data_IF_863726788809
#
_entry.id   IF_863726788809
#
_cell.length_a   1.000
_cell.length_b   1.000
_cell.length_c   1.000
_cell.angle_alpha   90.00
_cell.angle_beta   90.00
_cell.angle_gamma   90.00
#
_symmetry.space_group_name_H-M   'P 1'
#
loop_
_entity.id
_entity.type
_entity.pdbx_description
1 polymer ?
#
# COMPACT_ATOMS: atom_id res chain seq x y z
N UNK A 1 -2.11 -22.01 3.34
CA UNK A 1 -3.01 -22.35 4.44
C UNK A 1 -2.62 -22.55 5.99
N UNK A 2 -1.05 -23.04 5.92
CA UNK A 2 -0.57 -23.83 7.29
C UNK A 2 0.32 -22.74 7.67
N UNK A 3 0.69 -21.60 7.02
CA UNK A 3 1.72 -20.70 7.57
C UNK A 3 0.57 -19.26 8.01
N UNK A 4 2.03 -18.59 9.03
CA UNK A 4 0.70 -17.58 9.54
C UNK A 4 0.89 -17.49 11.02
N UNK A 5 0.12 -16.22 11.43
CA UNK A 5 -0.24 -16.75 12.94
C UNK A 5 -1.46 -16.57 13.06
N UNK A 6 -2.41 -16.65 14.25
CA UNK A 6 -3.37 -17.29 14.40
C UNK A 6 -4.63 -15.81 13.72
N UNK A 7 -4.19 -15.12 13.38
CA UNK A 7 -4.73 -13.39 12.87
C UNK A 7 -4.95 -14.15 11.37
N UNK A 8 -3.76 -14.27 10.86
CA UNK A 8 -3.29 -14.33 9.54
C UNK A 8 -4.62 -15.21 8.81
N UNK A 9 -4.12 -16.47 9.68
CA UNK A 9 -5.50 -17.66 9.82
C UNK A 9 -6.34 -17.18 9.69
N UNK A 10 -7.57 -16.99 10.73
CA UNK A 10 -8.72 -16.04 10.58
C UNK A 10 -9.16 -15.35 9.47
N UNK A 11 -8.04 -14.44 8.73
CA UNK A 11 -8.43 -13.44 7.98
C UNK A 11 -8.15 -14.45 6.65
N UNK A 12 -7.74 -15.55 6.60
CA UNK A 12 -7.53 -16.23 5.36
C UNK A 12 -9.16 -16.97 5.47
N UNK A 13 -9.67 -17.44 6.03
CA UNK A 13 -11.16 -18.04 6.09
C UNK A 13 -11.97 -17.59 5.50
N UNK A 14 -12.54 -16.04 6.10
CA UNK A 14 -12.95 -15.20 6.11
C UNK A 14 -12.66 -14.31 4.63
N UNK A 15 -11.45 -14.11 4.46
CA UNK A 15 -11.52 -13.67 2.65
C UNK A 15 -11.90 -14.63 1.67
N UNK A 16 -11.53 -15.89 2.18
CA UNK A 16 -12.03 -17.18 1.07
C UNK A 16 -13.77 -17.49 0.96
N UNK A 17 -14.06 -17.04 1.83
CA UNK A 17 -15.55 -17.31 2.08
C UNK A 17 -16.32 -15.99 1.08
N UNK A 18 -15.27 -14.73 0.87
CA UNK A 18 -15.80 -13.72 -0.04
C UNK A 18 -16.28 -13.85 -1.55
N UNK A 19 -17.02 -13.48 -2.22
CA UNK A 19 -17.69 -13.38 -3.81
C UNK A 19 -17.29 -11.98 -3.87
N UNK A 20 -17.16 -10.79 -3.44
CA UNK A 20 -17.44 -9.41 -3.55
C UNK A 20 -16.06 -9.06 -4.34
N UNK A 21 -15.15 -9.82 -3.99
CA UNK A 21 -13.40 -9.73 -4.71
C UNK A 21 -12.87 -11.33 -4.76
N UNK A 22 -12.04 -10.89 -5.93
CA UNK A 22 -11.01 -12.66 -6.54
C UNK A 22 -10.24 -12.48 -5.24
N UNK A 23 -10.17 -13.69 -4.49
CA UNK A 23 -9.19 -13.86 -2.99
C UNK A 23 -8.21 -15.07 -4.02
N UNK A 24 -7.20 -14.22 -4.28
CA UNK A 24 -5.46 -15.14 -4.74
C UNK A 24 -4.90 -15.76 -3.67
N UNK A 25 -5.43 -16.13 -2.70
CA UNK A 25 -4.80 -17.02 -1.29
C UNK A 25 -3.82 -15.80 -0.63
N UNK A 26 -2.62 -16.66 -0.06
CA UNK A 26 -1.46 -16.02 0.45
C UNK A 26 -0.38 -16.43 -0.46
N UNK A 27 -0.05 -15.33 -0.24
CA UNK A 27 1.26 -14.75 -1.77
C UNK A 27 2.87 -15.01 -0.35
N UNK A 28 3.65 -15.31 -0.90
CA UNK A 28 5.19 -15.58 -0.45
C UNK A 28 5.78 -14.08 -0.59
N UNK A 29 6.93 -13.74 -0.12
CA UNK A 29 7.83 -12.15 0.12
C UNK A 29 8.21 -12.68 -0.88
N UNK A 30 8.39 -13.47 -1.88
CA UNK A 30 9.58 -13.21 -2.99
C UNK A 30 8.39 -12.66 -4.18
N UNK A 31 7.34 -12.56 -3.94
CA UNK A 31 5.82 -12.19 -4.63
C UNK A 31 5.98 -11.11 -4.62
N UNK A 32 6.04 -10.10 -3.42
CA UNK A 32 5.46 -8.97 -3.04
C UNK A 32 5.42 -7.88 -4.42
N UNK A 33 6.90 -7.25 -4.96
CA UNK A 33 7.01 -6.92 -6.47
C UNK A 33 6.94 -7.20 -7.32
N UNK A 34 6.15 -8.97 -7.76
CA UNK A 34 6.35 -8.96 -8.73
C UNK A 34 4.86 -8.52 -9.56
N UNK A 35 4.19 -7.86 -9.06
CA UNK A 35 2.52 -7.06 -9.29
C UNK A 35 2.30 -8.15 -10.23
N UNK A 36 2.03 -9.54 -10.34
CA UNK A 36 1.47 -10.91 -11.30
C UNK A 36 0.35 -11.34 -10.49
N UNK A 37 0.59 -11.64 -8.74
CA UNK A 37 -0.19 -12.34 -8.07
C UNK A 37 -1.36 -11.68 -7.74
N UNK A 38 -1.42 -10.33 -6.79
CA UNK A 38 -2.55 -9.61 -6.69
C UNK A 38 -2.86 -8.07 -7.06
N UNK A 39 -3.36 -7.24 -6.83
CA UNK A 39 -3.49 -6.01 -7.57
C UNK A 39 -3.81 -5.22 -5.91
N UNK A 40 -3.81 -5.98 -4.48
CA UNK A 40 -4.01 -5.60 -3.64
C UNK A 40 -3.31 -6.72 -2.46
N UNK A 41 -2.44 -6.25 -1.60
CA UNK A 41 -2.08 -7.18 -0.29
C UNK A 41 -2.42 -6.67 1.01
N UNK A 42 -2.90 -7.25 1.77
CA UNK A 42 -3.54 -7.13 3.13
C UNK A 42 -2.90 -7.60 3.98
N UNK A 43 -1.90 -7.05 4.74
CA UNK A 43 -1.34 -7.54 5.98
C UNK A 43 -1.15 -6.82 7.35
N UNK A 44 -0.66 -7.43 8.59
CA UNK A 44 -0.52 -6.50 9.91
C UNK A 44 -0.27 -5.13 9.58
N UNK A 45 -0.21 -4.19 10.41
CA UNK A 45 0.72 -3.24 10.09
C UNK A 45 2.39 -3.13 10.84
N UNK A 46 2.46 -4.10 11.18
CA UNK A 46 4.24 -4.63 11.61
C UNK A 46 4.79 -4.70 10.56
N UNK A 47 4.09 -5.86 10.12
CA UNK A 47 4.60 -6.53 8.81
C UNK A 47 4.20 -5.22 7.92
N UNK A 48 3.77 -4.34 7.61
CA UNK A 48 3.34 -3.44 6.19
C UNK A 48 4.32 -2.42 6.14
N UNK A 49 4.68 -1.88 8.42
CA UNK A 49 5.70 -1.05 7.40
C UNK A 49 6.97 -1.05 7.70
N UNK A 50 7.47 -2.64 8.15
CA UNK A 50 8.89 -2.99 7.69
C UNK A 50 8.98 -3.85 6.50
N UNK A 51 7.92 -3.87 5.36
CA UNK A 51 8.20 -4.24 4.06
C UNK A 51 8.78 -2.54 3.60
N UNK A 52 7.92 -1.61 4.07
CA UNK A 52 7.71 0.03 3.69
C UNK A 52 9.55 0.39 3.52
N UNK A 53 9.63 0.04 5.02
CA UNK A 53 11.30 0.29 5.78
C UNK A 53 12.40 0.02 4.76
N UNK A 54 11.61 -0.90 4.65
CA UNK A 54 12.69 -2.04 3.99
C UNK A 54 12.81 -1.43 2.36
N UNK A 55 11.84 -1.27 1.63
CA UNK A 55 11.98 -0.66 0.51
C UNK A 55 12.93 0.81 0.33
N UNK A 56 12.14 1.55 1.10
CA UNK A 56 12.71 2.92 1.69
C UNK A 56 14.29 2.47 1.85
N UNK A 57 14.51 2.03 2.59
CA UNK A 57 16.21 1.48 2.52
C UNK A 57 17.36 1.00 1.47
N UNK A 58 16.46 0.03 0.70
CA UNK A 58 16.99 -0.32 -0.14
C UNK A 58 16.55 1.48 -1.59
N UNK A 59 15.99 1.76 -1.62
CA UNK A 59 15.62 2.67 -2.33
C UNK A 59 16.56 3.81 -2.21
N UNK A 60 17.54 3.94 -0.88
CA UNK A 60 18.42 4.75 -0.83
C UNK A 60 19.68 4.85 -1.06
N UNK A 61 19.92 3.30 -0.69
CA UNK A 61 21.18 2.24 -0.86
C UNK A 61 21.43 2.46 -2.53
N UNK A 62 20.37 2.41 -3.01
CA UNK A 62 20.32 2.54 -4.90
C UNK A 62 20.43 3.75 -5.14
N UNK A 63 20.23 4.74 -4.75
CA UNK A 63 20.29 6.07 -4.94
C UNK A 63 21.74 6.22 -4.71
N UNK A 64 22.44 6.06 -3.57
CA UNK A 64 24.33 5.95 -3.73
C UNK A 64 25.00 5.46 -4.65
N UNK A 65 24.04 4.35 -5.07
CA UNK A 65 24.96 3.84 -6.15
C UNK A 65 24.71 4.22 -7.14
N UNK A 66 23.67 5.42 -7.70
CA UNK A 66 23.70 6.19 -8.98
C UNK A 66 22.68 5.23 -9.75
N UNK A 67 21.91 4.44 -9.33
CA UNK A 67 20.95 3.27 -10.57
C UNK A 67 19.80 3.73 -10.32
N UNK A 68 19.47 5.16 -9.92
CA UNK A 68 17.76 5.48 -9.89
C UNK A 68 17.05 5.91 -10.96
N UNK A 69 17.99 5.47 -12.43
CA UNK A 69 16.82 5.91 -13.08
C UNK A 69 16.07 4.80 -13.50
N UNK A 70 15.88 3.76 -13.42
CA UNK A 70 15.10 2.68 -13.29
C UNK A 70 13.29 3.05 -12.47
N UNK A 71 12.35 2.89 -13.40
CA UNK A 71 11.24 3.30 -13.00
C UNK A 71 10.83 2.17 -11.66
N UNK A 72 10.98 1.36 -11.62
CA UNK A 72 10.96 0.32 -10.19
C UNK A 72 11.29 0.80 -9.12
N UNK A 73 12.60 2.01 -9.04
CA UNK A 73 13.04 2.23 -8.21
C UNK A 73 12.66 3.53 -7.86
N UNK A 74 12.14 4.68 -8.55
CA UNK A 74 11.49 5.70 -8.79
C UNK A 74 10.13 5.60 -8.03
N UNK A 75 9.50 4.35 -8.46
CA UNK A 75 8.47 3.96 -7.58
C UNK A 75 8.24 3.86 -5.91
N UNK A 76 9.79 3.25 -5.48
CA UNK A 76 10.16 3.19 -4.03
C UNK A 76 10.23 4.70 -4.05
N UNK A 77 10.39 5.72 -4.31
CA UNK A 77 10.90 6.80 -3.35
C UNK A 77 9.47 7.51 -3.01
N UNK A 78 9.40 7.88 -1.35
CA UNK A 78 8.31 8.11 -0.41
C UNK A 78 7.76 9.57 -0.95
N UNK A 79 9.01 10.97 -1.73
CA UNK A 79 8.66 12.02 -1.97
C UNK A 79 8.20 12.05 -3.52
N UNK A 80 7.89 11.00 -4.26
CA UNK A 80 6.74 11.12 -5.09
C UNK A 80 5.63 10.30 -4.87
N UNK A 81 5.64 9.14 -4.03
CA UNK A 81 4.41 8.87 -3.58
C UNK A 81 3.70 9.66 -2.99
N UNK A 82 4.34 10.38 -1.91
CA UNK A 82 3.68 11.80 -0.75
C UNK A 82 3.34 10.89 0.44
N UNK A 83 2.22 10.45 -0.10
CA UNK A 83 1.54 9.78 1.33
C UNK A 83 0.61 8.74 1.02
N UNK A 84 -0.24 8.23 2.18
CA UNK A 84 -0.96 6.65 2.25
C UNK A 84 -2.43 7.14 2.48
N UNK A 85 -3.57 7.22 1.56
CA UNK A 85 -4.94 7.05 2.25
C UNK A 85 -5.21 6.56 3.43
N UNK A 86 -5.83 6.84 4.50
CA UNK A 86 -6.25 6.47 5.17
C UNK A 86 -7.86 5.79 4.65
N UNK A 87 -8.12 4.50 5.07
CA UNK A 87 -9.47 3.89 4.39
C UNK A 87 -10.29 3.90 5.71
N UNK A 88 -11.39 3.40 5.55
CA UNK A 88 -12.33 2.90 6.49
C UNK A 88 -12.90 4.28 7.22
N UNK A 89 -12.54 5.87 6.70
CA UNK A 89 -12.87 7.21 7.74
C UNK A 89 -13.82 7.70 6.36
N UNK A 90 -15.01 8.24 6.79
CA UNK A 90 -15.76 9.26 6.30
C UNK A 90 -15.30 10.43 5.82
N UNK A 91 -13.70 10.79 5.63
CA UNK A 91 -13.45 11.58 4.55
C UNK A 91 -12.15 11.30 3.62
N UNK A 92 -12.01 11.88 2.80
CA UNK A 92 -10.65 11.61 2.40
C UNK A 92 -9.10 12.42 3.14
N UNK A 93 -8.40 11.39 3.64
CA UNK A 93 -7.65 11.87 4.88
C UNK A 93 -6.05 10.93 4.24
N UNK A 94 -4.81 11.42 3.92
CA UNK A 94 -3.38 10.83 3.75
C UNK A 94 -2.25 10.97 4.88
N UNK A 95 -1.87 9.99 5.18
CA UNK A 95 -0.89 10.43 6.00
C UNK A 95 0.58 10.38 5.43
N UNK A 96 1.08 11.91 5.39
CA UNK A 96 2.52 11.48 4.93
C UNK A 96 3.86 11.42 6.04
N UNK A 97 4.96 11.26 5.23
CA UNK A 97 6.03 10.94 6.18
C UNK A 97 6.59 12.21 7.43
N UNK A 98 7.08 11.58 8.40
CA UNK A 98 8.01 12.58 9.26
C UNK A 98 8.69 13.34 9.21
N UNK A 99 9.29 13.17 8.26
CA UNK A 99 10.37 13.76 7.21
C UNK A 99 10.16 14.44 5.75
N UNK A 100 8.86 14.80 5.64
CA UNK A 100 8.55 15.04 4.40
C UNK A 100 8.74 16.18 4.29
N UNK A 101 9.37 16.27 2.55
CA UNK A 101 10.22 17.08 2.04
C UNK A 101 9.21 18.54 1.38
N UNK A 102 9.45 19.64 0.81
CA UNK A 102 8.11 20.24 -0.18
C UNK A 102 7.53 19.26 -1.37
N UNK A 103 8.62 18.34 -1.56
CA UNK A 103 8.54 17.23 -3.20
C UNK A 103 7.08 16.44 -2.44
N UNK A 104 7.46 16.18 -1.44
CA UNK A 104 6.46 14.86 -0.77
C UNK A 104 5.01 15.87 -0.21
N UNK A 105 5.22 16.76 0.63
CA UNK A 105 3.65 17.84 0.73
C UNK A 105 3.28 17.96 -1.11
N UNK A 106 3.71 18.29 -1.92
CA UNK A 106 3.38 18.53 -3.69
C UNK A 106 2.48 17.43 -3.64
N UNK A 107 3.34 15.90 -3.59
CA UNK A 107 2.71 14.62 -3.70
C UNK A 107 1.50 14.44 -3.16
N UNK A 108 1.87 14.55 -1.89
CA UNK A 108 0.63 14.77 -0.95
C UNK A 108 -1.00 15.49 -1.11
N UNK A 109 -0.44 16.32 -1.85
CA UNK A 109 -2.02 17.43 -2.46
C UNK A 109 -2.42 16.31 -3.52
N UNK A 110 -1.54 16.34 -4.62
CA UNK A 110 -2.04 15.57 -5.81
C UNK A 110 -2.99 14.74 -5.65
N UNK A 111 -1.74 13.49 -4.54
CA UNK A 111 -2.57 12.43 -4.04
C UNK A 111 -4.31 12.58 -3.75
N UNK A 112 -4.46 13.17 -2.71
CA UNK A 112 -5.68 13.92 -2.28
C UNK A 112 -6.82 13.94 -3.05
N UNK A 113 -6.11 14.81 -4.17
CA UNK A 113 -6.77 15.29 -5.03
C UNK A 113 -7.23 14.42 -6.28
N UNK A 114 -6.58 13.13 -6.46
CA UNK A 114 -7.25 12.02 -7.24
C UNK A 114 -8.04 11.27 -5.87
N UNK A 115 -7.71 10.93 -4.93
CA UNK A 115 -8.74 10.08 -4.01
C UNK A 115 -10.01 11.02 -4.18
N UNK A 116 -10.03 12.11 -3.97
CA UNK A 116 -11.56 13.56 -3.96
C UNK A 116 -12.30 12.91 -5.45
N UNK A 117 -11.58 12.92 -6.15
CA UNK A 117 -11.49 13.14 -7.65
C UNK A 117 -12.48 11.63 -7.87
N UNK A 118 -11.82 10.72 -7.62
CA UNK A 118 -12.09 8.92 -7.74
C UNK A 118 -13.19 9.07 -6.43
N UNK A 119 -13.87 10.12 -6.15
CA UNK A 119 -14.56 9.66 -5.01
C UNK A 119 -14.34 7.98 -4.17
N UNK A 120 -12.93 8.13 -3.36
CA UNK A 120 -12.60 6.99 -3.28
C UNK A 120 -13.62 6.75 -1.59
N UNK A 121 -14.17 7.65 -0.99
CA UNK A 121 -14.41 7.37 0.11
C UNK A 121 -15.68 6.56 0.20
N UNK A 122 -16.91 7.43 -1.04
CA UNK A 122 -17.88 7.03 -1.26
C UNK A 122 -18.03 5.56 -2.22
N UNK A 123 -17.05 5.43 -2.36
CA UNK A 123 -17.20 4.25 -3.20
C UNK A 123 -17.16 3.09 -2.47
N UNK A 124 -16.37 3.06 -1.32
CA UNK A 124 -15.59 2.50 -0.12
C UNK A 124 -16.77 2.23 0.84
N UNK A 125 -17.18 3.62 0.97
CA UNK A 125 -19.13 2.85 1.47
C UNK A 125 -19.73 2.05 1.28
N UNK A 126 -20.28 2.57 -0.26
CA UNK A 126 -20.90 2.13 -0.83
C UNK A 126 -20.89 0.31 -1.30
N UNK A 127 -19.24 -0.01 -1.12
CA UNK A 127 -19.31 -1.34 -1.40
C UNK A 127 -19.17 -2.23 0.11
N UNK A 128 -19.47 -1.56 1.11
CA UNK A 128 -18.99 -2.03 2.51
C UNK A 128 -20.19 -1.46 3.21
N UNK A 129 -21.32 -1.27 3.11
CA UNK A 129 -22.53 -0.68 3.67
C UNK A 129 -23.15 -1.27 2.85
N UNK A 130 -24.00 -2.57 3.77
CA UNK A 130 -24.91 -3.28 2.94
C UNK A 130 -25.55 -3.94 4.40
#
# INVERSE_FOLDING_TARGET
ETKGNAQSKATYELMKEQDRFRFAGNIEGSHLFSGKVADVIVCDGFVGNTVLKMAEGLYRINSVLGCNDNPFWRSMNYELVGGTPVLGVNATVIIGHGCSTPLAIKSMICSTRQCVKADLTGRLQHAFNH
#
